data_IF_238818247842
#
_entry.id   IF_238818247842
#
_cell.length_a   1.000
_cell.length_b   1.000
_cell.length_c   1.000
_cell.angle_alpha   90.00
_cell.angle_beta   90.00
_cell.angle_gamma   90.00
#
_symmetry.space_group_name_H-M   'P 1'
#
loop_
_entity.id
_entity.type
_entity.pdbx_description
1 polymer ?
#
# COMPACT_ATOMS: atom_id res chain seq x y z
N UNK A 1 -28.30 7.25 13.42
CA UNK A 1 -27.38 6.70 12.46
C UNK A 1 -27.17 6.05 11.41
N UNK A 2 -27.48 6.93 9.75
CA UNK A 2 -27.51 6.25 9.10
C UNK A 2 -26.39 5.42 8.46
N UNK A 3 -26.33 4.60 7.80
CA UNK A 3 -25.32 3.82 7.00
C UNK A 3 -24.20 4.03 6.27
N UNK A 4 -24.42 5.48 6.13
CA UNK A 4 -23.92 6.78 5.54
C UNK A 4 -22.34 6.99 6.55
N UNK A 5 -22.62 7.03 7.84
CA UNK A 5 -21.32 7.13 8.52
C UNK A 5 -19.99 6.46 8.64
N UNK A 6 -19.91 4.99 8.04
CA UNK A 6 -19.02 3.57 8.78
C UNK A 6 -18.24 3.58 7.51
N UNK A 7 -18.43 4.31 6.22
CA UNK A 7 -17.27 4.22 5.24
C UNK A 7 -16.70 5.16 5.14
N UNK A 8 -17.13 6.68 6.20
CA UNK A 8 -16.08 7.77 6.24
C UNK A 8 -14.94 7.19 7.15
N UNK A 9 -15.17 6.29 8.23
CA UNK A 9 -14.56 5.61 8.94
C UNK A 9 -13.11 4.64 8.52
N UNK A 10 -13.40 4.22 7.30
CA UNK A 10 -12.32 3.23 6.90
C UNK A 10 -11.47 3.86 6.07
N UNK A 11 -12.59 4.62 4.94
CA UNK A 11 -11.50 5.57 4.06
C UNK A 11 -10.39 6.55 5.01
N UNK A 12 -11.05 6.97 6.16
CA UNK A 12 -10.16 7.92 6.92
C UNK A 12 -8.58 6.88 7.58
N UNK A 13 -9.31 5.83 7.78
CA UNK A 13 -8.01 5.32 8.56
C UNK A 13 -6.98 4.65 7.69
N UNK A 14 -7.60 4.83 6.26
CA UNK A 14 -6.72 4.26 5.34
C UNK A 14 -5.43 5.10 4.92
N UNK A 15 -6.40 6.47 4.89
CA UNK A 15 -5.93 7.82 4.18
C UNK A 15 -4.46 8.67 5.92
N UNK A 16 -4.93 7.81 6.81
CA UNK A 16 -4.27 8.39 8.80
C UNK A 16 -2.99 7.28 8.32
N UNK A 17 -3.17 6.56 8.10
CA UNK A 17 -1.42 5.41 7.46
C UNK A 17 -0.98 6.17 6.41
N UNK A 18 -1.63 6.26 5.15
CA UNK A 18 -0.95 7.06 3.99
C UNK A 18 0.18 8.41 4.52
N UNK A 19 -0.48 9.22 5.70
CA UNK A 19 0.03 10.31 5.75
C UNK A 19 1.08 10.20 6.76
N UNK A 20 1.09 9.39 7.82
CA UNK A 20 1.69 8.79 8.84
C UNK A 20 3.03 8.56 8.01
N UNK A 21 3.15 7.27 7.31
CA UNK A 21 4.18 7.02 6.31
C UNK A 21 4.46 8.10 5.67
N UNK A 22 4.15 8.94 5.23
CA UNK A 22 4.65 10.14 4.34
C UNK A 22 4.92 11.12 5.05
N UNK A 23 4.99 11.00 6.13
CA UNK A 23 5.66 12.27 7.38
C UNK A 23 6.98 11.41 7.42
N UNK A 24 6.77 9.95 7.77
CA UNK A 24 8.04 9.54 7.76
C UNK A 24 8.88 9.52 6.91
N UNK A 25 8.58 9.34 6.10
CA UNK A 25 8.82 9.42 4.76
C UNK A 25 9.99 10.30 4.73
N UNK A 26 9.46 11.65 4.72
CA UNK A 26 9.64 13.23 4.49
C UNK A 26 11.19 13.13 5.52
N UNK A 27 10.86 13.05 6.54
CA UNK A 27 12.14 13.23 7.56
C UNK A 27 13.29 12.55 6.91
N UNK A 28 13.03 10.87 6.24
CA UNK A 28 14.39 10.08 6.01
C UNK A 28 14.75 11.12 4.79
N UNK A 29 14.27 11.26 4.12
CA UNK A 29 14.30 12.20 2.57
C UNK A 29 14.92 12.89 2.59
N UNK A 30 14.57 13.74 3.58
CA UNK A 30 15.47 15.73 4.58
C UNK A 30 16.93 14.61 4.46
N UNK A 31 16.78 13.92 5.49
CA UNK A 31 18.78 12.86 5.80
C UNK A 31 19.05 12.44 4.62
N UNK A 32 18.41 12.46 3.41
CA UNK A 32 19.35 11.68 2.40
C UNK A 32 19.65 13.10 2.07
N UNK A 33 18.86 14.00 1.72
CA UNK A 33 19.31 15.33 1.01
C UNK A 33 20.72 15.74 1.44
N UNK A 34 20.41 15.95 2.84
CA UNK A 34 21.71 16.47 4.11
C UNK A 34 22.82 15.94 3.93
N UNK A 35 22.40 14.22 3.96
CA UNK A 35 23.80 13.31 3.84
C UNK A 35 24.57 12.97 2.25
N UNK A 36 24.05 13.29 1.18
CA UNK A 36 24.63 13.68 -0.23
C UNK A 36 24.78 15.39 0.01
N UNK A 37 24.61 16.29 0.21
CA UNK A 37 24.74 17.76 0.52
C UNK A 37 26.24 17.97 0.83
N UNK A 38 26.64 16.99 1.90
CA UNK A 38 27.85 17.59 2.85
C UNK A 38 27.70 18.04 3.80
N UNK A 39 26.48 18.17 4.26
CA UNK A 39 25.73 18.99 5.16
C UNK A 39 25.89 18.73 6.61
N UNK A 40 26.59 17.28 6.81
CA UNK A 40 26.45 16.46 8.05
C UNK A 40 27.85 16.67 9.03
N UNK A 41 28.57 16.79 8.14
CA UNK A 41 30.19 17.35 8.53
C UNK A 41 30.43 15.98 9.41
N UNK A 42 29.97 15.02 9.03
CA UNK A 42 30.90 12.94 9.37
C UNK A 42 29.81 12.91 10.32
N UNK A 43 28.84 13.83 11.00
CA UNK A 43 28.44 13.03 12.26
C UNK A 43 27.06 12.18 12.33
N UNK A 44 26.85 11.59 11.06
CA UNK A 44 25.59 11.11 10.81
C UNK A 44 26.28 10.02 8.99
N UNK A 45 26.58 10.26 8.61
CA UNK A 45 27.75 9.83 6.73
C UNK A 45 28.21 9.16 7.23
N UNK A 46 27.27 7.70 6.58
CA UNK A 46 27.36 6.23 6.92
C UNK A 46 26.63 5.55 5.48
N UNK A 47 27.64 5.06 4.49
CA UNK A 47 26.57 3.93 3.81
C UNK A 47 25.44 3.01 4.11
N UNK A 48 25.81 2.44 5.51
CA UNK A 48 24.67 1.65 6.21
C UNK A 48 23.49 2.48 6.25
N UNK A 49 23.58 3.48 7.36
CA UNK A 49 22.45 4.19 7.31
C UNK A 49 21.71 4.84 6.04
N UNK A 50 22.69 5.25 4.87
CA UNK A 50 22.23 5.95 4.09
C UNK A 50 21.14 5.12 3.27
N UNK A 51 22.06 3.97 2.75
CA UNK A 51 21.05 2.66 2.28
C UNK A 51 19.77 1.92 3.34
N UNK A 52 19.42 1.92 4.41
CA UNK A 52 18.59 1.65 5.17
C UNK A 52 17.64 3.00 5.37
N UNK A 53 17.79 4.22 5.01
CA UNK A 53 17.14 5.18 4.88
C UNK A 53 16.49 5.05 3.32
N UNK A 54 16.94 5.07 2.09
CA UNK A 54 16.84 5.15 0.87
C UNK A 54 15.85 4.17 0.81
N UNK A 55 16.30 2.88 1.34
CA UNK A 55 15.20 1.29 1.07
C UNK A 55 13.83 1.94 1.98
N UNK A 56 13.59 2.45 3.38
CA UNK A 56 12.96 2.50 4.19
C UNK A 56 11.92 3.35 3.40
N UNK A 57 12.47 4.89 3.03
CA UNK A 57 12.09 6.16 2.46
C UNK A 57 10.88 5.50 1.42
N UNK A 58 11.48 4.53 -0.01
CA UNK A 58 11.07 3.92 -1.28
C UNK A 58 9.88 3.24 -0.71
N UNK A 59 10.41 2.47 0.27
CA UNK A 59 8.76 1.48 0.41
C UNK A 59 8.18 2.33 1.23
N UNK A 60 8.22 3.12 2.09
CA UNK A 60 7.23 4.17 2.48
C UNK A 60 6.40 4.60 1.08
N UNK A 61 7.71 5.58 0.65
CA UNK A 61 6.45 6.39 -0.26
C UNK A 61 5.87 5.52 -1.41
N UNK A 62 6.44 4.56 -2.26
CA UNK A 62 6.17 3.69 -3.30
C UNK A 62 4.96 2.78 -2.95
N UNK A 63 4.97 2.08 -1.90
CA UNK A 63 4.30 1.42 -1.77
C UNK A 63 3.21 1.76 0.05
N UNK A 64 3.74 2.08 0.49
CA UNK A 64 2.68 2.12 1.51
C UNK A 64 1.52 3.46 1.87
N UNK A 65 2.13 4.31 1.45
CA UNK A 65 1.85 5.86 1.20
C UNK A 65 0.72 5.62 -0.25
N UNK A 66 1.30 5.00 -1.20
CA UNK A 66 0.32 5.02 -2.44
C UNK A 66 -0.93 3.82 -2.64
N UNK A 67 -0.58 2.99 -1.59
CA UNK A 67 -1.62 1.86 -1.55
C UNK A 67 -2.77 2.23 -0.22
N UNK A 68 -2.29 2.78 0.81
CA UNK A 68 -3.35 3.30 1.39
C UNK A 68 -4.11 4.45 0.98
N UNK A 69 -3.67 5.67 0.13
CA UNK A 69 -4.21 6.90 -0.38
C UNK A 69 -5.06 6.65 -1.61
N UNK A 70 -5.00 5.50 -2.45
CA UNK A 70 -5.42 5.01 -3.22
C UNK A 70 -6.59 3.60 -2.95
N UNK A 71 -6.37 3.23 -2.02
CA UNK A 71 -7.48 2.90 -1.25
C UNK A 71 -8.39 3.47 -0.45
N UNK A 72 -8.40 4.43 0.31
CA UNK A 72 -9.06 5.17 1.24
C UNK A 72 -9.77 6.19 0.49
N UNK A 73 -8.87 6.99 -0.74
CA UNK A 73 -9.84 7.52 -1.62
C UNK A 73 -10.33 7.15 -2.58
N UNK A 74 -10.62 5.51 -2.67
CA UNK A 74 -11.45 4.66 -3.67
C UNK A 74 -12.21 4.53 -2.88
N UNK A 75 -12.71 4.16 -1.65
CA UNK A 75 -13.41 3.94 -0.58
C UNK A 75 -14.65 5.19 -0.31
N UNK A 76 -13.56 6.25 -0.53
CA UNK A 76 -14.44 7.66 0.02
C UNK A 76 -15.51 7.76 -1.30
N UNK A 77 -15.07 7.84 -2.91
CA UNK A 77 -15.10 8.07 -3.92
C UNK A 77 -16.46 7.12 -4.43
N UNK A 78 -16.45 5.61 -4.30
CA UNK A 78 -16.98 4.63 -4.60
C UNK A 78 -18.10 4.83 -3.89
N UNK A 79 -18.67 5.01 -2.55
CA UNK A 79 -19.59 5.59 -1.88
C UNK A 79 -20.35 6.62 -1.98
N UNK A 80 -19.39 7.66 -2.36
CA UNK A 80 -20.15 9.51 -2.71
C UNK A 80 -20.65 8.99 -4.20
N UNK A 81 -20.01 8.94 -5.01
CA UNK A 81 -20.69 8.53 -6.25
C UNK A 81 -21.66 7.91 -6.77
N UNK A 82 -21.65 6.23 -6.52
CA UNK A 82 -22.23 5.19 -6.63
C UNK A 82 -23.78 6.11 -5.69
N UNK A 83 -23.56 6.50 -4.61
CA UNK A 83 -24.66 6.98 -3.42
C UNK A 83 -24.88 5.74 -2.91
N UNK A 84 -24.06 4.65 -2.35
CA UNK A 84 -24.64 3.21 -1.79
C UNK A 84 -23.42 2.81 -0.84
N UNK A 85 -23.78 1.76 0.29
CA UNK A 85 -22.36 1.78 0.65
C UNK A 85 -21.59 1.05 0.21
N UNK A 86 -20.42 0.68 1.56
CA UNK A 86 -19.79 -0.37 0.43
C UNK A 86 -20.08 -1.98 0.32
N UNK A 87 -19.99 -2.40 -0.64
CA UNK A 87 -20.31 -3.75 -0.88
C UNK A 87 -20.42 -5.15 0.28
N UNK A 88 -19.34 -4.95 0.82
CA UNK A 88 -18.84 -5.89 1.81
C UNK A 88 -17.93 -5.13 3.03
N UNK A 89 -18.76 -4.68 4.00
CA UNK A 89 -18.12 -3.99 5.30
C UNK A 89 -17.10 -4.33 5.63
N UNK A 90 -17.51 -5.82 6.06
CA UNK A 90 -15.82 -6.81 6.62
C UNK A 90 -15.12 -7.16 6.14
N UNK A 91 -15.39 -7.58 4.74
CA UNK A 91 -14.38 -7.78 3.96
C UNK A 91 -13.69 -6.71 3.95
N UNK A 92 -13.85 -5.33 3.79
CA UNK A 92 -12.91 -4.52 3.69
C UNK A 92 -12.29 -3.78 4.45
N UNK A 93 -12.51 -3.74 5.83
CA UNK A 93 -11.93 -4.01 7.05
C UNK A 93 -10.57 -4.80 7.07
N UNK A 94 -11.24 -6.22 6.81
CA UNK A 94 -9.94 -7.48 6.66
C UNK A 94 -9.19 -7.21 5.77
N UNK A 95 -9.46 -6.61 4.71
CA UNK A 95 -8.68 -6.03 3.99
C UNK A 95 -7.49 -5.09 4.00
N UNK A 96 -7.85 -3.98 5.32
CA UNK A 96 -7.23 -2.81 5.85
C UNK A 96 -6.08 -3.36 6.83
N UNK A 97 -6.71 -4.65 7.53
CA UNK A 97 -5.57 -5.34 8.71
C UNK A 97 -5.16 -6.13 8.18
N UNK A 98 -4.94 -6.55 7.12
CA UNK A 98 -4.24 -7.76 6.41
C UNK A 98 -2.99 -6.62 5.67
N UNK A 99 -3.49 -5.60 4.85
CA UNK A 99 -2.82 -4.65 4.89
C UNK A 99 -1.38 -3.56 5.42
N UNK A 100 -2.06 -3.46 7.11
CA UNK A 100 -1.49 -2.94 7.94
C UNK A 100 -0.52 -3.46 8.40
N UNK A 101 -1.13 -5.07 9.02
CA UNK A 101 -0.07 -5.94 9.39
C UNK A 101 1.00 -6.29 8.50
N UNK A 102 1.03 -6.49 7.31
CA UNK A 102 2.14 -6.68 6.33
C UNK A 102 2.61 -5.12 6.14
N UNK A 103 2.29 -3.87 6.69
CA UNK A 103 3.51 -2.92 6.80
C UNK A 103 4.09 -3.21 8.23
N UNK A 104 3.78 -3.68 9.19
CA UNK A 104 3.83 -3.66 10.52
C UNK A 104 5.38 -4.73 10.47
N UNK A 105 5.27 -5.71 9.90
CA UNK A 105 6.11 -7.02 9.48
C UNK A 105 6.98 -5.92 9.14
N UNK A 106 7.09 -5.34 8.06
CA UNK A 106 8.21 -5.18 7.15
C UNK A 106 8.93 -3.77 7.61
N UNK A 107 8.15 -3.44 8.57
CA UNK A 107 8.81 -1.86 9.14
C UNK A 107 9.86 -2.38 10.11
N UNK A 108 9.90 -3.50 10.51
CA UNK A 108 11.01 -4.08 11.66
C UNK A 108 12.35 -4.24 10.89
N UNK A 109 12.60 -5.19 9.96
CA UNK A 109 13.98 -5.17 9.04
C UNK A 109 14.14 -3.75 8.47
N UNK A 110 13.02 -3.37 7.95
CA UNK A 110 13.36 -1.81 7.78
C UNK A 110 14.40 -0.91 8.73
N UNK A 111 13.63 -0.86 9.58
CA UNK A 111 13.94 -0.04 10.50
C UNK A 111 15.63 -0.37 11.43
N UNK A 112 16.10 -1.93 11.38
CA UNK A 112 16.62 -2.13 12.02
C UNK A 112 18.03 -2.55 10.94
N UNK A 113 17.78 -2.05 9.72
CA UNK A 113 18.61 -2.33 8.24
C UNK A 113 18.38 -3.51 7.97
N UNK A 114 17.89 -4.59 8.00
CA UNK A 114 18.12 -6.21 7.60
C UNK A 114 17.16 -6.32 6.04
N UNK A 115 16.65 -5.02 6.11
CA UNK A 115 15.76 -4.35 4.88
C UNK A 115 16.54 -3.71 3.55
N UNK A 116 18.31 -3.69 3.75
CA UNK A 116 18.55 -2.49 2.92
C UNK A 116 18.48 -2.74 1.28
N UNK A 117 17.69 -3.58 0.56
CA UNK A 117 17.80 -3.33 -0.50
C UNK A 117 16.86 -3.13 -1.43
N UNK A 118 16.51 -1.77 -1.34
CA UNK A 118 15.82 -1.02 -2.32
C UNK A 118 14.48 -1.16 -1.75
N UNK A 119 13.68 -0.39 -2.58
CA UNK A 119 11.96 -0.65 -2.94
C UNK A 119 11.89 -1.56 -3.74
N UNK A 120 12.89 -1.66 -4.59
CA UNK A 120 12.64 -2.59 -5.82
C UNK A 120 13.41 -4.43 -5.36
N UNK A 121 14.25 -4.59 -4.50
CA UNK A 121 14.35 -5.98 -3.75
C UNK A 121 15.26 -6.63 -4.30
N UNK A 122 15.64 -6.25 -5.06
CA UNK A 122 16.01 -6.82 -6.44
C UNK A 122 17.65 -8.19 -6.03
N UNK A 123 17.40 -9.79 -6.52
CA UNK A 123 18.28 -10.07 -5.91
C UNK A 123 19.47 -9.98 -6.95
N UNK A 124 21.02 -10.46 -6.16
CA UNK A 124 21.15 -11.34 -4.82
C UNK A 124 20.96 -10.82 -3.72
N UNK A 125 20.72 -9.54 -3.51
CA UNK A 125 20.64 -8.69 -2.57
C UNK A 125 19.29 -9.19 -1.24
N UNK A 126 19.79 -9.89 -0.21
CA UNK A 126 18.62 -10.85 0.72
C UNK A 126 18.13 -10.13 1.71
N UNK A 127 16.86 -9.97 2.42
CA UNK A 127 16.00 -9.02 3.02
C UNK A 127 15.76 -10.38 4.01
N UNK A 128 15.32 -9.75 5.24
CA UNK A 128 14.92 -10.55 6.32
C UNK A 128 13.80 -10.94 5.73
N UNK A 129 13.54 -12.46 6.24
CA UNK A 129 11.78 -13.14 5.79
C UNK A 129 10.60 -12.22 5.80
N UNK A 130 10.78 -11.27 7.02
CA UNK A 130 9.41 -10.35 7.27
C UNK A 130 8.84 -9.30 6.38
N UNK A 131 10.12 -8.83 6.00
CA UNK A 131 10.39 -7.84 4.89
C UNK A 131 9.52 -7.95 3.54
N UNK A 132 9.50 -9.77 2.79
CA UNK A 132 8.86 -10.32 1.95
C UNK A 132 7.48 -10.85 1.99
N UNK A 133 7.37 -11.35 3.36
CA UNK A 133 6.17 -11.30 4.06
C UNK A 133 5.23 -10.31 4.02
N UNK A 134 5.32 -9.51 4.66
CA UNK A 134 5.16 -7.96 4.97
C UNK A 134 4.40 -7.20 3.85
N UNK A 135 5.28 -7.50 2.81
CA UNK A 135 5.13 -6.55 1.57
C UNK A 135 4.34 -7.67 0.63
N UNK A 136 4.13 -9.06 0.92
CA UNK A 136 2.71 -9.61 -0.04
C UNK A 136 1.84 -9.67 0.41
N UNK A 137 1.63 -9.35 2.19
CA UNK A 137 0.18 -9.05 2.73
C UNK A 137 -0.25 -7.41 2.72
N UNK A 138 0.85 -6.73 2.31
CA UNK A 138 0.19 -5.29 1.52
C UNK A 138 -0.53 -5.69 0.15
N UNK A 139 0.39 -6.38 -0.54
CA UNK A 139 -0.40 -6.53 -2.15
C UNK A 139 -2.30 -7.39 -1.65
N UNK A 140 -2.00 -8.08 -1.29
CA UNK A 140 -3.11 -9.12 -0.75
C UNK A 140 -3.97 -8.34 -0.40
N UNK A 141 -3.60 -7.68 0.77
CA UNK A 141 -4.59 -6.55 1.13
C UNK A 141 -5.54 -5.61 0.05
N UNK A 142 -4.63 -4.88 -0.50
CA UNK A 142 -4.62 -3.87 -1.73
C UNK A 142 -6.35 -4.96 -2.67
N UNK A 143 -5.71 -6.44 -2.89
CA UNK A 143 -6.77 -7.29 -3.69
C UNK A 143 -8.17 -6.89 -3.16
N UNK A 144 -8.36 -7.29 -2.08
CA UNK A 144 -9.46 -7.29 -1.44
C UNK A 144 -10.21 -5.79 -2.05
N UNK A 145 -9.50 -4.50 -1.89
CA UNK A 145 -10.18 -3.54 -2.36
C UNK A 145 -10.22 -3.28 -3.97
N UNK A 146 -9.84 -4.38 -4.45
CA UNK A 146 -10.26 -4.25 -5.76
C UNK A 146 -11.19 -4.69 -6.20
N UNK A 147 -11.67 -6.02 -5.04
CA UNK A 147 -12.78 -7.11 -5.19
C UNK A 147 -14.26 -5.59 -4.84
N UNK A 148 -13.55 -5.33 -3.75
CA UNK A 148 -14.74 -4.11 -3.60
C UNK A 148 -15.29 -2.84 -4.77
N UNK A 149 -14.30 -2.47 -5.47
CA UNK A 149 -14.85 -2.12 -6.32
C UNK A 149 -15.51 -2.36 -7.45
N UNK A 150 -14.75 -3.60 -8.02
CA UNK A 150 -15.39 -4.42 -9.23
C UNK A 150 -16.94 -4.47 -8.60
N UNK A 151 -17.08 -5.28 -7.36
CA UNK A 151 -18.64 -5.51 -6.72
C UNK A 151 -19.24 -4.43 -6.89
N UNK A 152 -18.60 -3.36 -6.38
CA UNK A 152 -19.71 -2.02 -6.10
C UNK A 152 -20.19 -1.84 -7.76
N UNK A 153 -19.28 -1.93 -8.18
CA UNK A 153 -19.82 -1.17 -9.63
C UNK A 153 -20.46 -2.32 -10.36
N UNK A 154 -20.58 -3.85 -10.11
CA UNK A 154 -21.19 -4.56 -11.18
C UNK A 154 -22.73 -4.70 -10.11
N UNK A 155 -22.84 -4.26 -9.00
CA UNK A 155 -24.00 -4.38 -8.03
C UNK A 155 -24.78 -3.18 -8.16
N UNK A 156 -24.36 -2.21 -8.65
CA UNK A 156 -24.59 -0.55 -9.01
C UNK A 156 -25.56 -0.90 -10.28
N UNK A 157 -24.79 -1.19 -11.50
CA UNK A 157 -25.22 -1.00 -12.66
C UNK A 157 -26.29 -2.23 -13.05
N UNK A 158 -26.00 -2.90 -11.74
CA UNK A 158 -27.51 -4.39 -12.11
C UNK A 158 -28.91 -3.62 -11.55
N UNK A 159 -28.86 -2.90 -10.82
CA UNK A 159 -29.52 -1.83 -10.22
C UNK A 159 -29.89 -0.48 -10.86
N UNK A 160 -28.88 -0.30 -11.78
CA UNK A 160 -29.50 1.27 -12.65
C UNK A 160 -29.44 0.34 -13.68
N UNK A 161 -29.95 0.05 -14.33
CA UNK A 161 -29.64 -0.30 -15.71
C UNK A 161 -30.30 0.76 -16.93
N UNK A 162 -29.48 0.27 -18.13
CA UNK A 162 -29.23 1.66 -19.05
C UNK A 162 -28.88 2.95 -18.61
N UNK A 163 -28.39 2.92 -17.23
CA UNK A 163 -27.01 4.44 -16.82
C UNK A 163 -25.91 4.36 -16.54
N UNK A 164 -25.34 5.18 -17.57
CA UNK A 164 -23.73 5.20 -18.02
C UNK A 164 -23.09 5.14 -16.21
N UNK A 165 -22.06 4.42 -15.68
CA UNK A 165 -21.21 4.54 -14.32
C UNK A 165 -20.83 5.84 -14.40
N UNK A 166 -20.97 6.50 -12.79
CA UNK A 166 -20.10 7.36 -12.84
C UNK A 166 -18.76 7.41 -12.96
N UNK A 167 -18.34 8.46 -13.83
CA UNK A 167 -16.98 8.33 -14.35
C UNK A 167 -15.59 8.25 -13.15
N UNK A 168 -15.59 9.12 -11.97
CA UNK A 168 -14.95 8.54 -10.66
C UNK A 168 -14.81 7.11 -10.56
N UNK A 169 -16.04 6.55 -10.28
CA UNK A 169 -15.89 4.88 -9.87
C UNK A 169 -15.33 4.36 -11.28
N UNK A 170 -16.23 4.48 -12.40
CA UNK A 170 -15.47 3.54 -13.38
C UNK A 170 -13.90 4.17 -13.79
N UNK A 171 -13.12 4.66 -13.29
CA UNK A 171 -12.11 5.20 -13.38
C UNK A 171 -11.31 4.23 -12.29
N UNK A 172 -11.54 4.53 -11.11
CA UNK A 172 -11.52 3.22 -9.42
C UNK A 172 -11.74 1.85 -10.44
N UNK A 173 -12.57 1.33 -10.80
CA UNK A 173 -12.95 -0.01 -11.51
C UNK A 173 -11.70 -0.50 -12.35
N UNK A 174 -11.35 0.67 -13.43
CA UNK A 174 -10.13 0.27 -14.19
C UNK A 174 -9.06 0.29 -13.63
N UNK A 175 -8.41 0.84 -12.84
CA UNK A 175 -7.24 1.06 -12.02
C UNK A 175 -7.74 -0.22 -11.07
N UNK A 176 -8.59 -1.09 -10.84
CA UNK A 176 -8.58 -1.94 -9.56
C UNK A 176 -7.82 -3.15 -10.44
N UNK A 177 -8.64 -3.38 -11.93
CA UNK A 177 -8.39 -4.63 -12.79
C UNK A 177 -6.94 -4.63 -13.13
N UNK A 178 -6.23 -2.71 -13.18
CA UNK A 178 -4.99 -2.63 -13.95
C UNK A 178 -4.52 -3.01 -12.49
N UNK A 179 -4.59 -3.18 -11.88
CA UNK A 179 -3.68 -3.48 -10.42
C UNK A 179 -3.79 -5.00 -10.02
N UNK A 180 -4.81 -5.34 -10.37
CA UNK A 180 -5.25 -6.72 -10.19
C UNK A 180 -3.99 -7.90 -11.18
N UNK A 181 -4.07 -7.23 -12.29
CA UNK A 181 -2.88 -7.23 -13.58
C UNK A 181 -1.24 -7.03 -13.17
N UNK A 182 -1.47 -6.22 -12.99
CA UNK A 182 0.09 -5.72 -12.98
C UNK A 182 0.86 -6.19 -11.68
N UNK A 183 0.10 -6.84 -10.58
CA UNK A 183 0.64 -7.38 -8.94
C UNK A 183 0.54 -8.46 -8.74
N UNK A 184 -0.31 -9.49 -10.01
CA UNK A 184 0.29 -10.44 -9.85
C UNK A 184 1.61 -11.13 -10.01
N UNK A 185 2.40 -10.55 -11.21
CA UNK A 185 3.52 -10.87 -11.51
C UNK A 185 4.91 -10.61 -9.97
N UNK A 186 4.70 -9.98 -9.42
CA UNK A 186 5.25 -9.55 -8.03
C UNK A 186 5.18 -10.22 -7.06
N UNK A 187 3.63 -10.54 -6.63
CA UNK A 187 3.24 -11.26 -5.64
C UNK A 187 3.75 -12.69 -5.91
N UNK A 188 3.24 -13.57 -7.29
CA UNK A 188 4.37 -14.54 -7.38
C UNK A 188 5.28 -14.73 -7.56
N UNK A 189 6.66 -13.60 -8.10
CA UNK A 189 8.00 -13.64 -6.99
C UNK A 189 8.11 -13.67 -5.55
N UNK A 190 7.28 -13.06 -5.27
CA UNK A 190 7.82 -12.55 -3.95
C UNK A 190 7.11 -14.12 -2.91
N UNK A 191 6.16 -15.08 -3.59
CA UNK A 191 5.59 -16.40 -2.95
C UNK A 191 6.31 -17.40 -3.44
N UNK A 192 6.90 -17.68 -4.44
CA UNK A 192 7.43 -18.78 -5.21
C UNK A 192 9.03 -19.09 -4.88
N UNK A 193 9.54 -17.23 -4.93
CA UNK A 193 10.96 -17.56 -5.26
C UNK A 193 11.59 -16.67 -3.87
N UNK A 194 11.15 -15.31 -3.41
CA UNK A 194 11.82 -14.48 -2.66
C UNK A 194 11.73 -14.98 -1.13
N UNK A 195 9.94 -15.39 -0.51
CA UNK A 195 9.99 -15.71 0.74
C UNK A 195 10.88 -17.69 0.61
N UNK A 196 10.79 -18.45 -0.27
CA UNK A 196 11.65 -19.32 0.00
C UNK A 196 12.60 -19.57 0.13
N UNK A 197 13.20 -18.24 -1.08
CA UNK A 197 14.83 -18.52 -0.55
C UNK A 197 15.31 -17.50 0.47
N UNK A 198 14.88 -16.18 1.25
CA UNK A 198 14.80 -15.90 2.34
C UNK A 198 15.04 -16.64 3.67
N UNK A 199 14.08 -18.13 3.73
CA UNK A 199 14.35 -18.62 4.58
C UNK A 199 15.01 -19.80 4.86
N UNK A 200 15.69 -20.16 3.86
CA UNK A 200 17.15 -21.28 3.50
C UNK A 200 16.16 -22.74 3.08
#
# INVERSE_FOLDING_TARGET
MTSSDKAAGLSLANLWVAFIFFLIAVVLGVFQVTERAGLLDGALESPVLYFASVSTHGVAMAFVLTTFFVMGFGYFTATTSLKQGLWNKGLAWFGFFLAIVGVLMALYPLLTGQASVLFTFYPPLQAHPLYYIGAVLLVVGSWIWCLQMIMMTMTWKKNNPGEPIPLVQFGNTCNAVMWLWTSLGVASEVLFQLIPWSLG
#
